data_IF_649127512770
#
_entry.id   IF_649127512770
#
_cell.length_a   1.000
_cell.length_b   1.000
_cell.length_c   1.000
_cell.angle_alpha   90.00
_cell.angle_beta   90.00
_cell.angle_gamma   90.00
#
_symmetry.space_group_name_H-M   'P 1'
#
loop_
_entity.id
_entity.type
_entity.pdbx_description
1 polymer ?
#
# COMPACT_ATOMS: atom_id res chain seq x y z
N UNK A 1 -24.12 24.70 21.20
CA UNK A 1 -23.80 23.39 21.32
C UNK A 1 -22.67 23.45 20.46
N UNK A 2 -21.75 23.62 21.19
CA UNK A 2 -20.12 23.36 20.60
C UNK A 2 -19.30 22.05 21.67
N UNK A 3 -19.58 21.24 20.40
CA UNK A 3 -18.88 20.13 20.74
C UNK A 3 -16.88 20.53 21.30
N UNK A 4 -16.42 19.97 22.39
CA UNK A 4 -15.04 20.09 22.46
C UNK A 4 -13.91 19.66 21.61
N UNK A 5 -13.10 20.95 20.98
CA UNK A 5 -11.91 21.17 19.66
C UNK A 5 -10.74 19.99 20.51
N UNK A 6 -10.94 19.05 21.00
CA UNK A 6 -9.85 18.02 21.89
C UNK A 6 -10.32 16.66 21.29
N UNK A 7 -11.48 16.48 21.12
CA UNK A 7 -11.95 14.73 20.66
C UNK A 7 -12.20 14.54 18.94
N UNK A 8 -10.76 13.57 18.64
CA UNK A 8 -10.96 13.22 17.19
C UNK A 8 -12.57 12.31 17.51
N UNK A 9 -13.74 13.25 17.00
CA UNK A 9 -15.05 12.25 16.61
C UNK A 9 -14.48 11.25 15.72
N UNK A 10 -15.60 9.78 15.91
CA UNK A 10 -15.80 9.01 15.43
C UNK A 10 -16.08 8.98 13.19
N UNK A 11 -16.57 10.31 13.19
CA UNK A 11 -16.41 10.32 11.57
C UNK A 11 -15.48 10.82 11.52
N UNK A 12 -14.10 11.40 12.15
CA UNK A 12 -12.75 11.76 11.53
C UNK A 12 -11.62 10.42 11.58
N UNK A 13 -12.03 9.18 12.25
CA UNK A 13 -11.68 7.83 11.66
C UNK A 13 -12.38 7.29 10.77
N UNK A 14 -13.53 7.36 10.75
CA UNK A 14 -14.28 7.07 9.47
C UNK A 14 -13.80 7.50 8.17
N UNK A 15 -13.36 8.97 8.12
CA UNK A 15 -12.97 9.13 7.10
C UNK A 15 -11.16 9.41 6.67
N UNK A 16 -10.54 8.41 7.55
CA UNK A 16 -9.27 8.07 7.86
C UNK A 16 -9.46 6.28 6.72
N UNK A 17 -10.49 6.01 7.34
CA UNK A 17 -10.55 4.53 6.41
C UNK A 17 -10.59 4.43 5.10
N UNK A 18 -11.79 5.44 4.92
CA UNK A 18 -12.26 5.82 3.52
C UNK A 18 -10.88 6.24 2.61
N UNK A 19 -10.11 7.37 3.39
CA UNK A 19 -8.88 8.36 2.67
C UNK A 19 -8.09 6.90 2.43
N UNK A 20 -7.46 6.48 3.05
CA UNK A 20 -6.75 4.98 3.12
C UNK A 20 -6.98 4.26 2.31
N UNK A 21 -8.15 3.25 2.00
CA UNK A 21 -8.83 2.60 1.23
C UNK A 21 -9.35 3.00 -0.45
N UNK A 22 -9.37 4.19 -0.30
CA UNK A 22 -9.38 5.43 -1.93
C UNK A 22 -8.46 5.50 -2.40
N UNK A 23 -6.98 5.69 -1.79
CA UNK A 23 -5.18 6.42 -1.91
C UNK A 23 -4.78 4.51 -2.16
N UNK A 24 -5.22 3.79 -1.31
CA UNK A 24 -4.62 2.08 -1.97
C UNK A 24 -5.34 1.69 -2.76
N UNK A 25 -6.61 1.67 -3.64
CA UNK A 25 -7.08 1.97 -4.60
C UNK A 25 -7.08 2.45 -6.04
N UNK A 26 -6.24 3.85 -5.67
CA UNK A 26 -5.83 4.47 -6.58
C UNK A 26 -4.31 4.76 -7.21
N UNK A 27 -3.95 3.33 -6.02
CA UNK A 27 -2.47 2.72 -6.03
C UNK A 27 -1.57 4.59 -5.93
N UNK A 28 -2.23 5.42 -4.89
CA UNK A 28 -1.28 6.90 -5.16
C UNK A 28 -0.81 6.34 -3.44
N UNK A 29 0.39 5.73 -3.92
CA UNK A 29 1.19 5.67 -2.26
C UNK A 29 1.75 6.42 -1.53
N UNK A 30 2.40 7.90 -2.38
CA UNK A 30 2.58 9.15 -1.76
C UNK A 30 1.24 9.74 -0.33
N UNK A 31 0.26 9.99 -1.27
CA UNK A 31 -0.87 10.41 -0.88
C UNK A 31 -1.28 9.14 0.75
N UNK A 32 -1.41 8.10 0.26
CA UNK A 32 -1.24 6.73 1.45
C UNK A 32 -0.67 7.12 2.86
N UNK A 33 0.96 7.12 2.58
CA UNK A 33 1.55 7.46 3.33
C UNK A 33 1.13 8.80 4.30
N UNK A 34 1.17 9.88 3.46
CA UNK A 34 0.77 11.19 4.75
C UNK A 34 -0.95 11.03 4.93
N UNK A 35 -1.77 10.56 4.29
CA UNK A 35 -2.86 9.69 5.56
C UNK A 35 -2.74 9.00 6.65
N UNK A 36 -2.05 8.03 6.32
CA UNK A 36 -0.90 7.31 7.45
C UNK A 36 -0.18 7.61 8.57
N UNK A 37 0.78 8.74 8.40
CA UNK A 37 1.08 9.40 9.23
C UNK A 37 0.15 10.53 9.72
N UNK A 38 -0.78 10.94 9.32
CA UNK A 38 -2.29 12.03 9.66
C UNK A 38 -2.91 11.39 11.24
N UNK A 39 -2.72 9.99 10.21
CA UNK A 39 -3.90 9.09 11.43
C UNK A 39 -2.89 8.52 12.26
N UNK A 40 -2.14 8.21 12.30
CA UNK A 40 -0.90 7.82 13.81
C UNK A 40 -0.70 9.48 14.64
N UNK A 41 -0.52 10.55 14.23
CA UNK A 41 -0.55 11.56 14.40
C UNK A 41 -1.83 11.69 15.32
N UNK A 42 -3.26 11.65 14.77
CA UNK A 42 -4.03 11.66 15.17
C UNK A 42 -4.28 10.66 16.75
N UNK A 43 -4.16 9.48 16.43
CA UNK A 43 -4.07 8.50 17.59
C UNK A 43 -2.84 8.88 18.87
N UNK A 44 -2.22 9.55 18.28
CA UNK A 44 -1.46 9.76 19.24
C UNK A 44 -2.03 10.76 20.31
N UNK A 45 -2.19 12.38 19.59
CA UNK A 45 -3.20 13.00 20.06
C UNK A 45 -4.60 12.73 20.51
N UNK A 46 -5.11 11.76 20.46
CA UNK A 46 -5.95 11.22 20.76
C UNK A 46 -6.06 10.29 22.10
N UNK A 47 -5.10 9.87 22.58
CA UNK A 47 -4.63 9.18 23.82
C UNK A 47 -5.35 7.96 23.87
N UNK A 48 -5.59 7.83 25.33
CA UNK A 48 -6.52 6.54 25.10
C UNK A 48 -8.13 6.80 25.24
N UNK A 49 -9.14 5.61 24.10
CA UNK A 49 -10.59 5.80 24.28
C UNK A 49 -11.64 6.13 25.30
N UNK A 50 -12.04 6.81 25.30
CA UNK A 50 -12.71 7.18 26.14
C UNK A 50 -14.35 6.41 26.43
N UNK A 51 -14.50 6.44 25.31
CA UNK A 51 -15.89 5.59 25.13
C UNK A 51 -16.18 4.13 24.44
N UNK A 52 -16.82 3.20 24.62
CA UNK A 52 -16.97 2.70 24.05
C UNK A 52 -17.16 1.76 22.02
N UNK A 53 -17.86 3.73 22.03
CA UNK A 53 -18.60 3.56 20.62
C UNK A 53 -16.67 4.43 20.04
N UNK A 54 -15.48 4.71 20.52
CA UNK A 54 -14.82 5.30 20.30
C UNK A 54 -13.86 4.06 20.30
N UNK A 55 -13.80 3.20 21.13
CA UNK A 55 -12.84 2.57 21.28
C UNK A 55 -13.59 1.22 19.83
N UNK A 56 -14.22 1.33 19.50
CA UNK A 56 -15.04 0.29 18.40
C UNK A 56 -14.46 1.17 16.84
N UNK A 57 -14.39 2.30 16.64
CA UNK A 57 -13.84 2.98 15.62
C UNK A 57 -12.48 2.61 15.20
N UNK A 58 -11.81 2.82 16.45
CA UNK A 58 -10.34 2.22 16.57
C UNK A 58 -10.33 1.09 16.17
N UNK A 59 -10.91 -0.04 16.58
CA UNK A 59 -10.82 -1.59 16.08
C UNK A 59 -11.20 -1.49 14.64
N UNK A 60 -12.34 -0.69 14.00
CA UNK A 60 -12.55 -0.80 12.86
C UNK A 60 -11.37 0.00 11.72
N UNK A 61 -10.57 0.82 12.67
CA UNK A 61 -9.63 1.17 11.66
C UNK A 61 -8.55 0.63 11.71
N UNK A 62 -8.34 0.10 12.76
CA UNK A 62 -7.33 -1.09 12.74
C UNK A 62 -7.47 -2.05 11.78
N UNK A 63 -8.68 -2.75 12.10
CA UNK A 63 -8.92 -3.61 10.71
C UNK A 63 -8.73 -3.57 9.16
N UNK A 64 -9.05 -1.85 8.91
CA UNK A 64 -9.12 -1.21 7.11
C UNK A 64 -7.47 -1.35 7.06
N UNK A 65 -6.77 -0.98 8.28
CA UNK A 65 -5.36 -0.73 7.71
C UNK A 65 -4.59 -1.79 7.88
N UNK A 66 -5.04 -3.06 8.63
CA UNK A 66 -4.53 -4.27 7.76
C UNK A 66 -4.62 -4.80 6.54
N UNK A 67 -5.73 -4.78 6.52
CA UNK A 67 -6.19 -5.11 4.60
C UNK A 67 -5.77 -4.45 4.20
N UNK A 68 -5.46 -3.14 4.02
CA UNK A 68 -4.85 -1.79 3.08
C UNK A 68 -3.01 -2.87 3.12
N UNK A 69 -2.29 -3.32 4.25
CA UNK A 69 -0.97 -3.55 4.41
C UNK A 69 -0.82 -4.75 3.83
N UNK A 70 -2.28 -5.84 3.49
CA UNK A 70 -1.69 -7.09 3.22
C UNK A 70 -2.14 -6.77 1.55
N UNK A 71 -3.01 -5.87 1.57
CA UNK A 71 -3.33 -5.62 -0.46
C UNK A 71 -2.02 -4.98 -0.72
N UNK A 72 -1.34 -4.62 -0.01
CA UNK A 72 -0.05 -3.72 -0.74
C UNK A 72 1.43 -4.89 -0.44
N UNK A 73 1.13 -5.66 0.12
CA UNK A 73 2.14 -6.84 0.14
C UNK A 73 1.58 -7.87 -1.10
N UNK A 74 0.52 -8.04 -1.64
CA UNK A 74 0.06 -8.99 -2.51
C UNK A 74 0.49 -8.25 -3.84
N UNK A 75 0.88 -6.84 -3.57
CA UNK A 75 0.85 -6.04 -4.73
C UNK A 75 2.81 -5.84 -5.25
N UNK A 76 3.25 -6.14 -4.01
CA UNK A 76 4.43 -6.00 -4.10
C UNK A 76 5.04 -7.14 -4.23
N UNK A 77 4.67 -8.47 -3.87
CA UNK A 77 4.93 -10.06 -4.24
C UNK A 77 4.60 -9.74 -5.98
N UNK A 78 3.61 -9.60 -6.42
CA UNK A 78 3.22 -9.45 -7.38
C UNK A 78 4.13 -9.23 -8.04
N UNK A 79 4.56 -7.85 -8.06
CA UNK A 79 5.38 -6.42 -9.03
C UNK A 79 6.85 -7.79 -9.05
N UNK A 80 7.26 -7.84 -8.13
CA UNK A 80 8.10 -8.85 -7.68
C UNK A 80 8.52 -10.30 -8.87
N UNK A 81 7.46 -10.80 -9.15
CA UNK A 81 6.98 -12.02 -9.89
C UNK A 81 6.97 -11.23 -11.11
N UNK A 82 6.57 -10.28 -11.32
CA UNK A 82 6.51 -9.48 -13.18
C UNK A 82 8.13 -9.40 -13.27
N UNK A 83 8.98 -8.64 -12.43
CA UNK A 83 10.24 -7.95 -12.75
C UNK A 83 10.92 -9.37 -13.30
N UNK A 84 10.90 -10.64 -12.35
CA UNK A 84 11.72 -11.50 -12.62
C UNK A 84 11.33 -12.19 -13.60
N UNK A 85 10.19 -12.14 -14.21
CA UNK A 85 9.64 -13.08 -15.27
C UNK A 85 10.46 -11.88 -16.51
N UNK A 86 10.27 -10.66 -16.12
CA UNK A 86 10.57 -9.52 -17.49
C UNK A 86 11.98 -9.86 -17.76
N UNK A 87 13.14 -9.97 -16.31
CA UNK A 87 14.46 -10.12 -16.36
C UNK A 87 14.62 -11.64 -17.00
N UNK A 88 13.94 -12.62 -17.08
CA UNK A 88 14.50 -13.90 -17.65
C UNK A 88 13.59 -13.69 -18.90
N UNK A 89 12.89 -12.97 -19.80
CA UNK A 89 12.64 -13.04 -21.17
C UNK A 89 13.74 -12.09 -21.50
N UNK A 90 14.46 -11.08 -20.91
CA UNK A 90 15.33 -10.21 -21.53
C UNK A 90 16.83 -11.44 -21.76
N UNK A 91 17.15 -11.81 -20.65
CA UNK A 91 18.11 -12.47 -20.87
C UNK A 91 17.95 -14.16 -21.70
N UNK A 92 16.52 -14.31 -22.15
CA UNK A 92 16.47 -15.38 -23.04
C UNK A 92 16.61 -14.88 -24.54
N UNK A 93 16.05 -13.54 -24.45
CA UNK A 93 16.35 -12.99 -26.01
C UNK A 93 17.65 -12.96 -26.13
N UNK A 94 18.38 -12.31 -25.04
CA UNK A 94 19.61 -11.71 -25.14
C UNK A 94 20.96 -13.38 -25.89
N UNK A 95 20.33 -14.57 -25.38
CA UNK A 95 21.10 -15.68 -25.33
C UNK A 95 20.73 -16.39 -27.14
N UNK A 96 19.41 -15.85 -27.63
CA UNK A 96 19.01 -16.35 -28.89
C UNK A 96 19.93 -15.22 -29.73
N UNK A 97 20.08 -13.96 -29.26
CA UNK A 97 20.39 -13.33 -30.48
C UNK A 97 22.31 -13.56 -30.45
N UNK A 98 22.71 -13.93 -29.20
CA UNK A 98 24.49 -14.51 -29.24
C UNK A 98 24.28 -16.03 -29.68
N UNK A 99 23.15 -16.82 -29.64
CA UNK A 99 23.36 -18.20 -30.59
C UNK A 99 23.08 -18.29 -32.21
N UNK A 100 22.19 -16.97 -32.07
CA UNK A 100 22.39 -16.96 -34.07
C UNK A 100 23.28 -16.30 -34.61
N UNK A 101 23.83 -15.23 -33.81
CA UNK A 101 25.16 -14.29 -34.02
C UNK A 101 26.31 -15.25 -34.24
N UNK A 102 26.66 -16.33 -33.13
CA UNK A 102 27.53 -17.51 -32.83
C UNK A 102 27.05 -18.22 -34.13
N UNK A 103 26.28 -18.89 -34.76
CA UNK A 103 25.97 -19.92 -35.55
C UNK A 103 26.19 -19.26 -37.03
N UNK A 104 26.35 -17.64 -36.94
CA UNK A 104 26.49 -17.34 -38.72
C UNK A 104 27.83 -17.14 -38.53
N UNK A 105 28.71 -17.36 -37.63
CA UNK A 105 30.49 -17.27 -38.08
C UNK A 105 31.04 -18.89 -38.30
N UNK A 106 30.73 -20.12 -38.82
CA UNK A 106 31.47 -20.86 -39.34
C UNK A 106 30.99 -21.59 -40.64
N UNK A 107 31.52 -20.78 -42.06
CA UNK A 107 31.38 -21.58 -43.24
C UNK A 107 32.98 -20.75 -43.94
N UNK A 108 33.62 -20.36 -43.44
CA UNK A 108 34.92 -20.42 -44.82
C UNK A 108 35.51 -21.38 -45.05
#
# INVERSE_FOLDING_TARGET
MSEPVGQISIEQWLQFEKALQFHAQAKNWDKLVLVNQKMADALKRAGKPNSRSQLLARQSLARTHQQVLQQLNQDKDQLKREMSQFKQQQDGLAAYQMTCASAGVHND
#
